data_IF_754072624373
#
_entry.id   IF_754072624373
#
_cell.length_a   1.000
_cell.length_b   1.000
_cell.length_c   1.000
_cell.angle_alpha   90.00
_cell.angle_beta   90.00
_cell.angle_gamma   90.00
#
_symmetry.space_group_name_H-M   'P 1'
#
loop_
_entity.id
_entity.type
_entity.pdbx_description
1 polymer ?
#
# COMPACT_ATOMS: atom_id res chain seq x y z
N UNK A 1 36.79 -78.77 -7.70
CA UNK A 1 37.81 -77.99 -6.31
C UNK A 1 37.56 -76.37 -6.61
N UNK A 2 36.84 -76.00 -5.97
CA UNK A 2 37.01 -74.46 -5.53
C UNK A 2 36.78 -73.15 -6.48
N UNK A 3 35.55 -72.86 -6.16
CA UNK A 3 35.12 -71.20 -5.63
C UNK A 3 35.52 -70.60 -6.55
N UNK A 4 34.41 -69.60 -6.76
CA UNK A 4 34.05 -68.60 -6.12
C UNK A 4 32.48 -67.86 -6.77
N UNK A 5 31.78 -67.31 -6.16
CA UNK A 5 29.90 -66.39 -6.17
C UNK A 5 30.80 -65.16 -6.22
N UNK A 6 29.99 -64.49 -7.10
CA UNK A 6 29.74 -62.64 -7.20
C UNK A 6 28.59 -63.15 -8.21
N UNK A 7 26.97 -62.54 -8.05
CA UNK A 7 26.67 -61.22 -7.13
C UNK A 7 26.58 -60.62 -7.86
N UNK A 8 25.50 -60.29 -8.85
CA UNK A 8 24.89 -58.92 -9.92
C UNK A 8 24.00 -58.36 -9.41
N UNK A 9 23.71 -57.44 -8.01
CA UNK A 9 22.38 -57.18 -7.67
C UNK A 9 22.09 -55.69 -8.57
N UNK A 10 20.75 -56.47 -8.89
CA UNK A 10 20.04 -55.20 -9.74
C UNK A 10 19.80 -54.51 -8.84
N UNK A 11 20.51 -53.16 -8.96
CA UNK A 11 20.10 -51.86 -8.34
C UNK A 11 18.61 -51.11 -8.57
N UNK A 12 17.43 -51.58 -8.42
CA UNK A 12 16.47 -50.52 -8.60
C UNK A 12 16.64 -49.53 -7.85
N UNK A 13 16.47 -48.11 -8.73
CA UNK A 13 16.46 -47.25 -8.45
C UNK A 13 15.16 -46.63 -8.08
N UNK A 14 14.64 -46.83 -6.87
CA UNK A 14 12.88 -46.22 -6.74
C UNK A 14 13.49 -44.59 -7.17
N UNK A 15 13.20 -44.14 -7.70
CA UNK A 15 12.78 -42.84 -8.35
C UNK A 15 11.53 -42.00 -7.02
N UNK A 16 11.91 -42.01 -5.89
CA UNK A 16 11.11 -41.09 -5.28
C UNK A 16 10.23 -39.90 -5.81
N UNK A 17 9.60 -39.65 -6.32
CA UNK A 17 9.07 -38.04 -6.79
C UNK A 17 8.45 -37.19 -5.69
N UNK A 18 9.72 -36.85 -4.94
CA UNK A 18 8.77 -35.39 -4.33
C UNK A 18 7.69 -34.80 -4.75
N UNK A 19 6.98 -35.11 -4.86
CA UNK A 19 5.48 -34.10 -5.25
C UNK A 19 5.70 -33.17 -4.12
N UNK A 20 6.73 -31.87 -3.94
CA UNK A 20 6.41 -30.87 -3.49
C UNK A 20 5.08 -29.92 -3.66
N UNK A 21 4.21 -30.88 -2.76
CA UNK A 21 2.63 -29.85 -2.69
C UNK A 21 2.98 -27.90 -3.11
N UNK A 22 2.59 -28.21 -4.04
CA UNK A 22 2.41 -26.56 -4.21
C UNK A 22 1.18 -26.26 -3.21
N UNK A 23 1.52 -25.82 -2.25
CA UNK A 23 0.34 -24.82 -1.61
C UNK A 23 -0.66 -23.57 -2.55
N UNK A 24 -1.88 -24.18 -3.22
CA UNK A 24 -2.33 -23.08 -3.81
C UNK A 24 -2.71 -22.37 -2.70
N UNK A 25 -2.42 -20.89 -3.10
CA UNK A 25 -2.28 -19.83 -2.16
C UNK A 25 -3.99 -19.72 -2.67
N UNK A 26 -4.58 -20.00 -1.87
CA UNK A 26 -5.98 -19.64 -1.47
C UNK A 26 -6.37 -18.21 -2.36
N UNK A 27 -6.44 -17.65 -3.33
CA UNK A 27 -6.93 -16.05 -3.64
C UNK A 27 -7.83 -15.39 -2.30
N UNK A 28 -7.63 -14.47 -1.51
CA UNK A 28 -8.21 -13.53 -1.17
C UNK A 28 -9.32 -12.54 -1.12
N UNK A 29 -10.36 -13.52 -1.47
CA UNK A 29 -11.69 -13.14 -2.19
C UNK A 29 -11.92 -11.69 -2.14
N UNK A 30 -11.71 -11.26 -0.07
CA UNK A 30 -11.73 -10.14 0.33
C UNK A 30 -11.30 -8.93 -0.40
N UNK A 31 -10.82 -8.94 -1.47
CA UNK A 31 -10.10 -7.42 -2.27
C UNK A 31 -10.94 -6.23 -1.66
N UNK A 32 -10.30 -5.00 -1.32
CA UNK A 32 -10.65 -4.19 -1.52
C UNK A 32 -9.77 -3.44 -2.19
N UNK A 33 -9.78 -3.06 -3.61
CA UNK A 33 -9.15 -2.31 -4.41
C UNK A 33 -8.82 -0.92 -4.80
N UNK A 34 -9.62 -0.34 -3.78
CA UNK A 34 -9.64 1.20 -4.82
C UNK A 34 -10.34 1.93 -2.87
N UNK A 35 -10.61 3.20 -3.15
CA UNK A 35 -11.31 4.02 -2.17
C UNK A 35 -13.14 4.11 -2.92
N UNK A 36 -13.18 3.20 -1.56
CA UNK A 36 -14.94 2.81 -1.19
C UNK A 36 -15.21 1.41 -1.95
N UNK A 37 -14.01 1.00 -2.23
CA UNK A 37 -13.91 -0.92 -2.29
C UNK A 37 -14.21 -1.54 -3.78
N UNK A 38 -14.60 -2.66 -4.02
CA UNK A 38 -14.50 -3.53 -5.29
C UNK A 38 -16.44 -2.89 -6.04
N UNK A 39 -17.42 -2.40 -5.79
CA UNK A 39 -18.41 -1.95 -6.09
C UNK A 39 -18.42 -0.01 -5.88
N UNK A 40 -17.05 0.19 -5.29
CA UNK A 40 -17.36 1.69 -5.39
C UNK A 40 -18.37 2.59 -4.57
N UNK A 41 -19.02 1.88 -3.77
CA UNK A 41 -19.93 2.12 -2.62
C UNK A 41 -19.71 2.48 -1.11
N UNK A 42 -18.39 1.36 -1.04
CA UNK A 42 -18.02 2.05 0.88
C UNK A 42 -18.89 0.90 1.31
N UNK A 43 -19.20 -0.07 1.13
CA UNK A 43 -19.97 -1.72 1.44
C UNK A 43 -18.86 -2.74 1.46
N UNK A 44 -18.68 -3.54 2.41
CA UNK A 44 -18.52 -4.85 2.22
C UNK A 44 -19.30 -5.59 2.69
N UNK A 45 -19.17 -6.81 2.14
CA UNK A 45 -19.87 -8.08 2.23
C UNK A 45 -19.91 -9.46 3.66
N UNK A 46 -18.69 -8.66 4.37
CA UNK A 46 -18.77 -9.06 5.30
C UNK A 46 -19.68 -9.10 6.47
N UNK A 47 -19.41 -10.85 7.49
CA UNK A 47 -20.50 -10.68 7.85
C UNK A 47 -19.59 -11.14 9.67
N UNK A 48 -20.67 -11.16 10.73
CA UNK A 48 -20.02 -11.28 11.93
C UNK A 48 -19.00 -10.03 12.04
N UNK A 49 -19.19 -8.72 11.92
CA UNK A 49 -18.54 -7.52 11.99
C UNK A 49 -18.75 -7.32 13.54
N UNK A 50 -17.74 -6.60 14.56
CA UNK A 50 -17.88 -6.23 15.38
C UNK A 50 -18.35 -5.32 15.65
N UNK A 51 -19.49 -5.19 16.53
CA UNK A 51 -20.32 -4.06 16.76
C UNK A 51 -19.76 -2.69 17.90
N UNK A 52 -18.50 -3.32 18.29
CA UNK A 52 -18.13 -2.45 19.57
C UNK A 52 -16.66 -2.23 19.17
N UNK A 53 -16.00 -1.17 19.31
CA UNK A 53 -14.86 -1.32 19.22
C UNK A 53 -14.08 -0.06 20.27
N UNK A 54 -12.64 -0.60 20.81
CA UNK A 54 -12.11 0.11 21.42
C UNK A 54 -10.60 0.14 21.87
N UNK A 55 -9.87 1.01 22.20
CA UNK A 55 -8.20 0.87 22.44
C UNK A 55 -7.76 -0.49 22.73
N UNK A 56 -8.18 -1.47 23.19
CA UNK A 56 -8.08 -2.60 23.18
C UNK A 56 -8.83 -3.72 23.26
N UNK A 57 -10.29 -3.30 22.48
CA UNK A 57 -11.28 -4.10 22.23
C UNK A 57 -11.36 -4.18 20.66
N UNK A 58 -11.54 -5.62 20.37
CA UNK A 58 -11.95 -5.73 18.93
C UNK A 58 -10.53 -5.24 17.86
N UNK A 59 -9.47 -4.94 18.09
CA UNK A 59 -8.19 -4.58 17.29
C UNK A 59 -7.38 -5.98 17.32
N UNK A 60 -7.63 -6.79 16.06
CA UNK A 60 -6.75 -7.93 15.15
C UNK A 60 -5.27 -7.60 15.58
N UNK A 61 -4.71 -6.12 14.88
CA UNK A 61 -3.64 -5.44 15.45
C UNK A 61 -3.55 -4.30 14.95
N UNK A 62 -2.40 -3.41 15.49
CA UNK A 62 -1.91 -1.97 15.22
C UNK A 62 -0.25 -2.15 14.36
N UNK A 63 0.33 -1.22 13.74
CA UNK A 63 1.42 -0.68 12.92
C UNK A 63 1.77 0.82 13.06
N UNK A 64 2.27 1.39 13.44
CA UNK A 64 2.60 2.81 13.13
C UNK A 64 2.78 3.32 12.02
N UNK A 65 2.49 3.58 11.20
CA UNK A 65 2.64 4.22 9.47
C UNK A 65 3.61 5.59 9.74
N UNK A 66 4.40 5.35 9.06
CA UNK A 66 5.34 6.93 9.01
C UNK A 66 4.60 8.20 8.49
N UNK A 67 5.04 9.25 8.72
CA UNK A 67 4.56 10.52 8.42
C UNK A 67 3.06 10.31 8.09
N UNK A 68 2.40 11.06 7.26
CA UNK A 68 0.97 11.97 7.11
C UNK A 68 0.79 11.28 5.79
N UNK A 69 -0.67 11.18 5.82
CA UNK A 69 -1.65 10.06 5.12
C UNK A 69 -3.10 10.44 4.77
N UNK A 70 -3.39 11.11 3.99
CA UNK A 70 -5.31 11.39 3.83
C UNK A 70 -5.52 10.25 2.70
N UNK A 71 -4.82 9.33 1.79
CA UNK A 71 -5.49 8.16 1.68
C UNK A 71 -5.82 7.00 2.38
N UNK A 72 -6.68 6.40 1.84
CA UNK A 72 -7.58 5.32 2.29
C UNK A 72 -6.76 4.08 2.10
N UNK A 73 -5.83 3.05 3.09
CA UNK A 73 -5.97 1.99 2.49
C UNK A 73 -6.67 0.93 1.56
N UNK A 74 -5.81 0.07 0.97
CA UNK A 74 -6.55 -0.79 0.06
C UNK A 74 -5.73 -2.06 0.22
N UNK A 75 -7.18 -2.89 -0.21
CA UNK A 75 -6.41 -4.59 0.11
C UNK A 75 -6.49 -5.00 -0.72
N UNK A 76 -5.40 -6.13 -1.44
CA UNK A 76 -5.73 -6.88 -2.92
C UNK A 76 -4.58 -8.12 -1.81
N UNK A 77 -5.43 -9.10 -2.29
CA UNK A 77 -4.80 -10.86 -1.94
C UNK A 77 -3.81 -10.77 -0.68
N UNK A 78 -4.17 -10.55 0.54
CA UNK A 78 -3.69 -10.63 1.85
C UNK A 78 -2.68 -9.05 2.00
N UNK A 79 -2.67 -8.46 1.44
CA UNK A 79 -1.54 -7.01 1.45
C UNK A 79 -2.72 -5.97 1.71
N UNK A 80 -2.12 -5.16 2.54
CA UNK A 80 -2.48 -3.37 2.45
C UNK A 80 -1.85 -2.82 1.94
N UNK A 81 -1.96 -1.82 1.18
CA UNK A 81 -1.33 -0.74 0.37
C UNK A 81 -1.64 0.76 0.99
N UNK A 82 -0.55 1.61 0.98
CA UNK A 82 -0.95 3.09 2.06
C UNK A 82 0.33 3.78 1.23
N UNK A 83 -0.32 4.90 1.34
CA UNK A 83 0.57 5.79 0.65
C UNK A 83 1.00 7.14 1.48
N UNK A 84 2.05 7.54 2.30
CA UNK A 84 2.13 8.92 2.82
C UNK A 84 3.46 9.53 2.25
N UNK A 85 3.92 10.72 3.51
CA UNK A 85 4.66 11.63 3.13
C UNK A 85 4.98 11.80 4.33
N UNK A 86 6.55 11.57 4.46
CA UNK A 86 7.35 11.93 5.72
C UNK A 86 7.84 13.55 5.56
N UNK A 87 7.99 14.02 6.40
CA UNK A 87 8.88 15.92 6.24
C UNK A 87 9.98 15.23 7.17
N UNK A 88 10.98 16.20 6.71
CA UNK A 88 12.26 15.73 7.97
C UNK A 88 12.00 17.44 9.03
N UNK A 89 11.05 18.17 8.53
CA UNK A 89 10.30 19.50 9.72
C UNK A 89 9.59 18.89 10.43
N UNK A 90 9.11 19.90 10.99
CA UNK A 90 7.86 19.56 12.32
C UNK A 90 6.79 20.05 11.13
N UNK A 91 6.07 18.98 10.91
CA UNK A 91 4.47 19.17 10.89
C UNK A 91 3.45 19.74 11.61
N UNK A 92 2.93 20.85 11.59
CA UNK A 92 1.60 21.51 11.76
C UNK A 92 0.40 20.22 12.39
N UNK A 93 0.81 19.91 13.58
CA UNK A 93 -0.29 19.11 13.61
C UNK A 93 -1.69 18.96 13.23
N UNK A 94 -3.12 17.61 13.56
CA UNK A 94 -3.99 17.79 12.50
C UNK A 94 -4.93 18.80 13.46
N UNK A 95 -5.53 19.69 13.08
CA UNK A 95 -6.61 20.24 13.89
C UNK A 95 -7.90 19.46 13.85
N UNK A 96 -8.62 18.99 15.19
CA UNK A 96 -10.25 18.53 14.34
C UNK A 96 -10.92 20.02 14.70
N UNK A 97 -12.24 19.78 13.79
CA UNK A 97 -13.24 20.97 14.05
C UNK A 97 -13.57 21.86 12.22
N UNK A 98 -13.88 23.02 12.58
CA UNK A 98 -13.72 23.79 11.63
C UNK A 98 -12.30 24.77 11.27
N UNK A 99 -11.83 25.00 10.18
CA UNK A 99 -11.23 25.68 9.83
C UNK A 99 -11.06 26.75 8.98
N UNK A 100 -11.17 27.75 9.75
CA UNK A 100 -11.36 29.04 9.15
C UNK A 100 -10.12 29.84 8.17
N UNK A 101 -9.26 29.14 9.25
CA UNK A 101 -7.66 30.09 8.97
C UNK A 101 -6.98 28.37 8.12
N UNK A 102 -7.41 27.53 7.23
CA UNK A 102 -7.17 26.44 6.47
C UNK A 102 -6.01 26.73 5.72
N UNK A 103 -5.89 27.83 4.95
CA UNK A 103 -4.79 27.79 4.28
C UNK A 103 -3.48 27.96 4.19
N UNK A 104 -2.70 27.32 3.61
CA UNK A 104 -1.43 27.63 3.33
C UNK A 104 -0.67 27.79 2.44
N UNK A 105 -0.62 29.12 1.80
CA UNK A 105 -0.21 29.82 0.11
C UNK A 105 1.14 29.83 0.33
N UNK A 106 1.97 29.56 1.44
CA UNK A 106 3.63 29.38 0.74
C UNK A 106 3.42 27.45 1.28
N UNK A 107 4.61 27.61 0.44
CA UNK A 107 5.03 25.89 0.56
C UNK A 107 5.39 25.29 1.90
N UNK A 108 5.81 24.44 2.06
CA UNK A 108 6.45 24.06 3.19
C UNK A 108 8.34 23.84 2.58
N UNK A 109 8.88 24.27 3.41
CA UNK A 109 10.70 24.64 2.83
C UNK A 109 11.13 23.42 3.36
N UNK A 110 10.88 22.59 4.12
CA UNK A 110 11.58 21.46 4.31
C UNK A 110 11.04 19.82 3.23
N UNK A 111 11.97 19.17 3.08
CA UNK A 111 12.10 17.92 2.41
C UNK A 111 10.91 17.39 3.11
N UNK A 112 10.14 16.13 1.60
CA UNK A 112 9.11 15.78 1.57
C UNK A 112 9.71 14.34 1.39
N UNK A 113 9.66 13.18 1.42
CA UNK A 113 9.66 11.89 0.98
C UNK A 113 8.10 11.05 1.35
N UNK A 114 8.27 10.96 -0.10
CA UNK A 114 6.82 10.72 -0.69
C UNK A 114 6.86 9.15 -0.81
N UNK A 115 5.74 8.63 0.30
CA UNK A 115 6.21 7.17 0.34
C UNK A 115 5.28 6.10 -0.27
N UNK A 116 5.43 4.87 -0.87
CA UNK A 116 4.49 4.00 -0.95
C UNK A 116 4.44 2.69 -0.19
N UNK A 117 3.71 2.05 1.13
CA UNK A 117 4.14 0.71 1.72
C UNK A 117 2.78 -0.27 1.38
N UNK A 118 3.86 -1.78 1.52
CA UNK A 118 2.94 -2.23 1.70
C UNK A 118 3.10 -3.48 2.83
N UNK A 119 2.07 -3.74 3.47
CA UNK A 119 1.97 -4.48 4.84
C UNK A 119 1.30 -5.70 4.95
N UNK A 120 1.39 -6.71 5.85
CA UNK A 120 0.20 -8.06 5.21
C UNK A 120 -0.87 -7.91 6.35
N UNK A 121 -1.99 -8.33 5.59
CA UNK A 121 -3.03 -7.98 6.72
C UNK A 121 -3.32 -8.84 7.30
N UNK A 122 -2.85 -9.44 7.93
CA UNK A 122 -2.68 -10.86 9.25
C UNK A 122 -2.06 -10.46 10.08
N UNK A 123 -0.98 -9.52 9.87
CA UNK A 123 0.37 -9.32 11.20
C UNK A 123 0.06 -7.78 11.25
N UNK A 124 0.19 -7.22 10.26
CA UNK A 124 0.58 -5.91 9.50
C UNK A 124 2.35 -5.37 9.78
N UNK A 125 2.72 -6.39 9.43
CA UNK A 125 4.05 -6.63 9.39
C UNK A 125 4.36 -5.57 7.89
N UNK A 126 5.29 -5.05 7.74
CA UNK A 126 5.81 -4.43 6.80
C UNK A 126 6.68 -5.64 5.30
N UNK A 127 5.76 -5.57 4.36
CA UNK A 127 6.86 -6.57 3.12
C UNK A 127 7.54 -5.68 2.68
N UNK A 128 7.23 -4.32 1.43
CA UNK A 128 8.56 -3.19 1.27
C UNK A 128 7.47 -2.04 1.65
N UNK A 129 8.64 -1.48 1.45
CA UNK A 129 8.38 0.41 0.85
C UNK A 129 9.12 0.98 -0.02
N UNK A 130 8.98 2.04 -0.46
CA UNK A 130 8.97 2.81 -1.36
C UNK A 130 8.73 4.21 -1.40
N UNK A 131 10.17 4.75 -1.39
CA UNK A 131 10.37 6.13 -1.86
C UNK A 131 10.38 6.74 -3.01
N UNK A 132 9.30 6.84 -3.66
CA UNK A 132 9.05 7.69 -5.35
C UNK A 132 9.18 8.51 -5.21
N UNK A 133 9.24 9.86 -4.71
CA UNK A 133 10.15 10.98 -4.77
C UNK A 133 10.31 11.61 -3.38
N UNK A 134 11.86 12.57 -3.29
CA UNK A 134 12.27 13.40 -2.12
C UNK A 134 12.01 14.94 -2.68
N UNK A 135 11.46 15.92 -2.41
CA UNK A 135 12.04 17.51 -2.59
C UNK A 135 11.10 18.06 -1.73
N UNK A 136 11.04 19.77 -2.04
CA UNK A 136 10.49 20.33 -1.49
C UNK A 136 9.45 20.44 -1.55
N UNK A 137 8.30 20.64 -1.69
CA UNK A 137 6.97 20.77 -2.28
C UNK A 137 6.88 22.21 -3.15
N UNK A 138 6.46 22.35 -4.16
CA UNK A 138 6.44 23.30 -4.58
C UNK A 138 4.92 24.37 -4.70
N UNK A 139 4.37 23.69 -3.90
CA UNK A 139 2.73 24.61 -3.83
C UNK A 139 2.08 24.71 -2.36
N UNK A 140 1.32 25.55 -2.32
CA UNK A 140 1.04 25.56 -0.86
C UNK A 140 -0.45 24.28 -0.14
N UNK A 141 -0.77 23.98 0.44
CA UNK A 141 -1.58 23.51 0.90
C UNK A 141 -3.00 23.78 1.64
N UNK A 142 -4.04 23.26 1.73
CA UNK A 142 -4.64 23.27 2.53
C UNK A 142 -4.29 22.44 4.03
N UNK A 143 -4.52 22.77 5.46
CA UNK A 143 -4.47 22.11 6.21
C UNK A 143 -4.67 20.29 6.17
N UNK A 144 -6.02 20.45 5.36
CA UNK A 144 -6.36 19.38 5.60
C UNK A 144 -6.23 18.17 4.14
N UNK A 145 -4.64 18.88 3.78
CA UNK A 145 -4.01 17.98 2.84
C UNK A 145 -2.93 17.26 3.34
N UNK A 146 -2.21 16.34 2.94
CA UNK A 146 -1.07 15.87 3.53
C UNK A 146 -0.09 15.60 2.19
N UNK A 147 0.06 15.84 0.98
CA UNK A 147 0.78 15.70 -0.34
C UNK A 147 0.55 14.02 -0.81
N UNK A 148 0.02 13.18 0.16
CA UNK A 148 -0.79 12.20 0.18
C UNK A 148 -2.06 11.68 0.24
N UNK A 149 -2.79 12.42 -0.51
CA UNK A 149 -3.80 12.48 -0.36
C UNK A 149 -4.69 11.44 -1.05
N UNK A 150 -4.00 11.32 -1.84
CA UNK A 150 -5.15 10.01 -2.97
C UNK A 150 -5.02 8.35 -2.45
N UNK A 151 -5.53 8.06 -2.99
CA UNK A 151 -6.11 6.57 -2.53
C UNK A 151 -5.17 5.74 -4.12
N UNK A 152 -4.21 4.74 -3.68
CA UNK A 152 -4.05 4.28 -4.46
C UNK A 152 -4.84 3.03 -5.23
N UNK A 153 -4.58 2.41 -6.30
CA UNK A 153 -5.56 1.38 -6.85
C UNK A 153 -4.64 -0.07 -7.42
N UNK A 154 -5.20 -0.92 -6.81
CA UNK A 154 -4.83 -2.25 -6.83
C UNK A 154 -5.87 -3.12 -7.92
N UNK A 155 -4.78 -4.17 -8.46
CA UNK A 155 -6.08 -5.27 -9.50
C UNK A 155 -4.33 -6.16 -9.49
N UNK A 156 -5.15 -6.82 -10.76
CA UNK A 156 -4.46 -8.56 -10.84
C UNK A 156 -2.77 -8.61 -10.79
N UNK A 157 -2.67 -7.18 -11.46
CA UNK A 157 -0.95 -7.27 -12.08
C UNK A 157 -0.35 -6.06 -10.93
N UNK A 158 -0.97 -5.57 -10.14
CA UNK A 158 -0.02 -4.76 -9.07
C UNK A 158 -0.79 -3.60 -8.38
N UNK A 159 0.03 -2.86 -8.13
CA UNK A 159 -0.25 -1.67 -7.18
C UNK A 159 -0.13 0.14 -8.01
N UNK A 160 -1.22 0.92 -7.74
CA UNK A 160 -0.59 2.16 -8.55
C UNK A 160 -0.61 2.82 -7.83
N UNK A 161 -0.07 4.31 -7.28
CA UNK A 161 -0.15 5.48 -6.53
C UNK A 161 0.08 6.41 -7.52
N UNK A 162 -1.11 7.55 -7.37
CA UNK A 162 -1.05 8.86 -7.34
C UNK A 162 -0.54 9.49 -6.65
N UNK A 163 0.83 10.60 -6.89
CA UNK A 163 0.96 11.74 -5.99
C UNK A 163 0.36 12.84 -7.34
N UNK A 164 -0.58 14.04 -6.69
CA UNK A 164 -1.44 15.00 -7.63
C UNK A 164 0.04 15.84 -8.08
N UNK A 165 0.56 16.14 -7.94
CA UNK A 165 2.09 17.18 -8.46
C UNK A 165 3.39 16.57 -9.07
N UNK A 166 3.24 15.35 -8.88
CA UNK A 166 4.64 14.13 -8.94
C UNK A 166 4.32 13.20 -10.18
N UNK A 167 3.59 12.54 -9.98
CA UNK A 167 2.50 11.41 -11.03
C UNK A 167 2.45 10.34 -10.59
N UNK A 168 2.21 9.07 -11.60
CA UNK A 168 1.74 7.77 -11.37
C UNK A 168 2.68 6.87 -11.41
N UNK A 169 2.76 5.75 -10.46
CA UNK A 169 3.78 5.06 -9.91
C UNK A 169 3.31 3.68 -9.95
N UNK A 170 3.68 2.36 -11.29
CA UNK A 170 3.06 1.09 -10.68
C UNK A 170 3.83 0.15 -10.28
N UNK A 171 3.60 -0.79 -9.41
CA UNK A 171 4.38 -1.96 -8.96
C UNK A 171 3.90 -3.06 -8.59
N UNK A 172 4.72 -3.74 -9.06
CA UNK A 172 4.16 -5.32 -8.74
C UNK A 172 3.90 -5.69 -7.40
N UNK A 173 3.01 -6.67 -6.81
CA UNK A 173 2.59 -7.51 -5.60
C UNK A 173 3.84 -7.41 -4.46
N UNK A 174 5.14 -7.05 -5.08
CA UNK A 174 6.34 -8.10 -4.32
C UNK A 174 7.07 -6.50 -4.40
N UNK A 175 6.45 -5.34 -4.97
CA UNK A 175 7.12 -4.30 -4.60
C UNK A 175 8.34 -3.84 -5.63
N UNK A 176 8.52 -4.69 -6.95
CA UNK A 176 9.01 -4.37 -8.09
C UNK A 176 8.53 -3.09 -8.79
N UNK A 177 9.40 -1.81 -8.70
CA UNK A 177 8.83 -1.00 -10.13
C UNK A 177 8.38 -0.98 -11.01
N UNK A 178 7.64 -1.17 -11.90
CA UNK A 178 7.41 -1.38 -13.56
C UNK A 178 6.98 -0.64 -14.21
N UNK A 179 7.00 0.82 -13.68
CA UNK A 179 6.35 2.18 -14.25
C UNK A 179 6.57 3.54 -13.27
N UNK A 180 6.88 4.22 -14.14
CA UNK A 180 6.48 6.12 -13.61
C UNK A 180 5.97 6.73 -14.76
N UNK A 181 5.25 7.49 -14.14
CA UNK A 181 4.70 8.71 -14.84
C UNK A 181 4.57 10.14 -14.30
N UNK A 182 5.62 10.40 -14.34
CA UNK A 182 5.90 11.85 -13.89
C UNK A 182 5.38 12.80 -14.36
N UNK A 183 4.52 14.16 -13.52
CA UNK A 183 3.46 15.02 -14.10
C UNK A 183 3.92 16.42 -13.44
N UNK A 184 3.71 17.34 -14.13
CA UNK A 184 4.10 18.49 -13.69
C UNK A 184 2.74 19.15 -12.35
N UNK A 185 3.68 19.80 -11.34
CA UNK A 185 2.63 20.50 -10.54
C UNK A 185 1.75 21.34 -11.24
N UNK A 186 0.93 21.47 -11.08
CA UNK A 186 0.00 22.75 -11.40
C UNK A 186 -1.10 23.27 -10.04
N UNK A 187 -1.22 24.37 -10.66
CA UNK A 187 -1.94 25.59 -9.46
C UNK A 187 -3.66 24.69 -9.17
N UNK A 188 -3.24 24.32 -7.93
CA UNK A 188 -5.03 24.05 -7.24
C UNK A 188 -5.44 25.18 -6.94
N UNK A 189 -6.76 25.46 -7.13
CA UNK A 189 -7.98 26.28 -6.61
C UNK A 189 -7.25 26.51 -5.07
N UNK A 190 -6.64 28.18 -4.98
CA UNK A 190 -7.13 28.61 -3.67
C UNK A 190 -5.41 27.24 -2.95
N UNK A 191 -4.39 27.39 -3.67
CA UNK A 191 -3.84 26.09 -3.15
C UNK A 191 -3.81 24.92 -2.15
N UNK A 192 -5.14 24.83 -2.28
CA UNK A 192 -5.37 23.72 -1.52
C UNK A 192 -4.85 22.50 -1.77
N UNK A 193 -3.95 21.81 -2.49
CA UNK A 193 -3.35 21.29 -2.92
C UNK A 193 -3.95 19.65 -3.56
N UNK A 194 -4.03 18.52 -3.82
CA UNK A 194 -4.80 17.43 -4.67
C UNK A 194 -5.24 16.93 -4.16
N UNK A 195 -6.43 16.22 -4.35
CA UNK A 195 -7.39 15.53 -3.44
C UNK A 195 -7.93 13.91 -4.20
N UNK A 196 -8.39 12.85 -3.14
CA UNK A 196 -8.97 11.65 -3.45
C UNK A 196 -10.27 11.67 -4.59
N UNK A 197 -9.78 11.02 -5.52
CA UNK A 197 -11.55 10.69 -6.29
C UNK A 197 -11.13 9.64 -6.99
N UNK A 198 -12.07 9.41 -7.80
CA UNK A 198 -11.74 8.08 -9.04
C UNK A 198 -11.16 7.91 -9.96
N UNK A 199 -9.95 7.09 -9.61
CA UNK A 199 -8.80 6.82 -10.94
C UNK A 199 -9.77 6.39 -12.39
N UNK A 200 -9.85 6.41 -13.03
CA UNK A 200 -10.17 6.10 -14.01
C UNK A 200 -8.69 5.66 -15.05
N UNK A 201 -8.52 3.92 -15.13
CA UNK A 201 -7.31 3.61 -15.64
C UNK A 201 -7.79 2.95 -16.90
#
# INVERSE_FOLDING_TARGET
MRKDLFGLTVGCALLVCVIAGARSVEADENNWPRFRGPGVMGQSDGTNLPEAWGPNENIAWKVDVPGSGWASPVVWEGKIYVTTVVSDGDEEAHKKGLYLDGDRLEPSRDVHHWQVHAYDLKDGKELWKHEVHAGVPTNGRHLKNTYASETPVADKNGVYAYFGNLGIFGFSHDGEMMWERKLPAFDTTHAWGTGKGRIQA
#
